data_IF_449039648790
#
_entry.id   IF_449039648790
#
_cell.length_a   1.000
_cell.length_b   1.000
_cell.length_c   1.000
_cell.angle_alpha   90.00
_cell.angle_beta   90.00
_cell.angle_gamma   90.00
#
_symmetry.space_group_name_H-M   'P 1'
#
loop_
_entity.id
_entity.type
_entity.pdbx_description
1 polymer ?
#
# COMPACT_ATOMS: atom_id res chain seq x y z
N UNK A 1 -45.57 -10.78 1.06
CA UNK A 1 -45.45 -10.87 -0.41
C UNK A 1 -43.62 -11.51 -0.59
N UNK A 2 -43.72 -12.99 -0.21
CA UNK A 2 -42.46 -14.03 -0.38
C UNK A 2 -41.97 -14.35 -2.05
N UNK A 3 -41.53 -13.00 -2.59
CA UNK A 3 -41.27 -13.53 -4.14
C UNK A 3 -39.59 -14.49 -4.59
N UNK A 4 -40.79 -15.55 -4.46
CA UNK A 4 -39.75 -17.06 -4.90
C UNK A 4 -38.54 -17.02 -6.03
N UNK A 5 -37.77 -16.31 -6.34
CA UNK A 5 -37.36 -16.72 -7.80
C UNK A 5 -36.73 -17.84 -7.98
N UNK A 6 -37.56 -18.64 -8.76
CA UNK A 6 -36.84 -19.82 -9.32
C UNK A 6 -35.58 -20.07 -10.55
N UNK A 7 -35.19 -19.62 -10.36
CA UNK A 7 -33.90 -19.89 -10.73
C UNK A 7 -33.40 -21.53 -11.50
N UNK A 8 -33.69 -21.54 -12.88
CA UNK A 8 -32.87 -22.34 -13.29
C UNK A 8 -31.63 -22.97 -13.14
N UNK A 9 -31.58 -24.41 -13.17
CA UNK A 9 -30.75 -24.97 -12.74
C UNK A 9 -29.05 -24.63 -14.33
N UNK A 10 -29.47 -24.38 -14.84
CA UNK A 10 -28.86 -23.69 -16.13
C UNK A 10 -28.65 -22.29 -15.82
N UNK A 11 -29.00 -21.35 -15.33
CA UNK A 11 -28.79 -19.85 -14.77
C UNK A 11 -28.18 -20.21 -13.60
N UNK A 12 -28.25 -21.08 -12.45
CA UNK A 12 -27.58 -21.02 -11.66
C UNK A 12 -25.83 -21.35 -12.29
N UNK A 13 -25.90 -22.64 -12.94
CA UNK A 13 -24.29 -22.64 -12.91
C UNK A 13 -23.56 -21.25 -13.73
N UNK A 14 -24.62 -20.60 -15.26
CA UNK A 14 -24.04 -19.37 -15.26
C UNK A 14 -23.92 -18.33 -14.28
N UNK A 15 -24.65 -18.53 -13.34
CA UNK A 15 -24.13 -17.13 -12.25
C UNK A 15 -23.43 -17.90 -11.60
N UNK A 16 -23.10 -18.72 -11.24
CA UNK A 16 -21.68 -19.51 -10.44
C UNK A 16 -20.38 -19.15 -11.37
N UNK A 17 -20.60 -19.25 -12.94
CA UNK A 17 -19.09 -19.03 -13.71
C UNK A 17 -18.80 -17.82 -13.47
N UNK A 18 -20.12 -17.14 -13.51
CA UNK A 18 -19.66 -15.74 -13.81
C UNK A 18 -19.56 -14.80 -12.55
N UNK A 19 -19.56 -15.25 -11.36
CA UNK A 19 -19.03 -14.98 -10.12
C UNK A 19 -17.56 -15.50 -9.70
N UNK A 20 -17.49 -16.60 -10.17
CA UNK A 20 -15.73 -17.67 -10.42
C UNK A 20 -15.05 -15.85 -11.26
N UNK A 21 -15.64 -15.60 -12.31
CA UNK A 21 -14.20 -14.73 -13.07
C UNK A 21 -14.21 -13.84 -12.77
N UNK A 22 -15.62 -12.75 -12.11
CA UNK A 22 -15.43 -11.79 -11.31
C UNK A 22 -14.38 -12.03 -10.00
N UNK A 23 -14.76 -13.16 -9.59
CA UNK A 23 -14.00 -13.16 -8.25
C UNK A 23 -12.47 -13.31 -8.39
N UNK A 24 -11.91 -13.96 -9.83
CA UNK A 24 -10.80 -13.91 -9.90
C UNK A 24 -10.00 -13.12 -10.97
N UNK A 25 -10.85 -11.91 -11.53
CA UNK A 25 -10.66 -10.81 -11.78
C UNK A 25 -10.10 -9.94 -10.52
N UNK A 26 -11.09 -9.64 -9.62
CA UNK A 26 -10.82 -8.57 -8.23
C UNK A 26 -9.57 -9.65 -7.68
N UNK A 27 -9.28 -10.63 -7.27
CA UNK A 27 -8.14 -11.29 -6.57
C UNK A 27 -6.53 -10.89 -7.67
N UNK A 28 -6.70 -10.65 -8.83
CA UNK A 28 -5.94 -10.70 -9.89
C UNK A 28 -5.65 -8.57 -9.72
N UNK A 29 -6.91 -8.42 -9.62
CA UNK A 29 -6.61 -6.35 -9.67
C UNK A 29 -5.72 -6.25 -8.56
N UNK A 30 -6.63 -7.00 -7.38
CA UNK A 30 -5.65 -6.85 -6.00
C UNK A 30 -4.20 -7.19 -5.41
N UNK A 31 -3.96 -8.26 -6.32
CA UNK A 31 -2.66 -8.68 -6.63
C UNK A 31 -1.70 -7.53 -7.56
N UNK A 32 -2.57 -6.90 -8.53
CA UNK A 32 -1.57 -6.21 -8.76
C UNK A 32 -0.97 -4.41 -8.62
N UNK A 33 -2.62 -4.39 -7.56
CA UNK A 33 -2.03 -3.31 -6.89
C UNK A 33 -1.21 -3.28 -5.74
N UNK A 34 -1.47 -4.62 -5.05
CA UNK A 34 -0.11 -5.09 -4.35
C UNK A 34 1.00 -5.03 -5.10
N UNK A 35 1.52 -5.06 -6.00
CA UNK A 35 2.55 -5.63 -6.66
C UNK A 35 3.15 -4.07 -6.61
N UNK A 36 1.85 -3.17 -7.21
CA UNK A 36 1.97 -2.00 -7.07
C UNK A 36 3.24 -0.95 -6.22
N UNK A 37 2.03 -1.42 -5.17
CA UNK A 37 2.87 -0.59 -3.56
C UNK A 37 4.04 -1.35 -3.47
N UNK A 38 4.64 -2.15 -3.62
CA UNK A 38 5.94 -2.72 -3.57
C UNK A 38 7.00 -1.86 -4.71
N UNK A 39 6.57 -1.24 -5.78
CA UNK A 39 6.99 -0.31 -6.97
C UNK A 39 7.68 0.94 -6.18
N UNK A 40 8.75 1.49 -6.62
CA UNK A 40 9.17 3.12 -6.34
C UNK A 40 7.88 4.25 -6.29
N UNK A 41 7.67 5.05 -5.64
CA UNK A 41 6.74 6.15 -5.02
C UNK A 41 6.61 6.91 -6.45
N UNK A 42 7.27 6.81 -7.79
CA UNK A 42 7.17 7.34 -8.70
C UNK A 42 5.78 6.59 -9.72
N UNK A 43 6.52 5.42 -9.75
CA UNK A 43 5.65 4.02 -10.16
C UNK A 43 4.12 4.24 -9.90
N UNK A 44 4.16 3.79 -8.69
CA UNK A 44 3.04 3.84 -7.50
C UNK A 44 2.06 4.65 -8.03
N UNK A 45 2.57 5.91 -7.52
CA UNK A 45 1.79 7.41 -8.35
C UNK A 45 0.83 7.69 -9.51
N UNK A 46 2.13 6.94 -10.41
CA UNK A 46 1.42 7.06 -12.21
C UNK A 46 0.05 5.82 -11.81
N UNK A 47 0.42 4.97 -10.92
CA UNK A 47 -0.94 3.79 -11.08
C UNK A 47 -2.08 4.26 -10.42
N UNK A 48 -1.67 5.05 -9.25
CA UNK A 48 -2.96 5.69 -8.65
C UNK A 48 -3.27 6.91 -8.98
N UNK A 49 -3.01 7.62 -9.61
CA UNK A 49 -3.02 8.82 -10.69
C UNK A 49 -4.61 8.26 -11.36
N UNK A 50 -4.65 7.00 -12.28
CA UNK A 50 -5.87 6.41 -13.05
C UNK A 50 -6.53 5.68 -12.11
N UNK A 51 -6.65 5.19 -10.86
CA UNK A 51 -7.38 4.95 -10.09
C UNK A 51 -8.78 5.46 -9.91
N UNK A 52 -9.70 4.92 -10.57
CA UNK A 52 -11.41 5.46 -10.33
C UNK A 52 -11.33 5.39 -8.79
N UNK A 53 -12.35 6.26 -8.34
CA UNK A 53 -12.99 6.89 -7.01
C UNK A 53 -13.47 5.72 -6.03
N UNK A 54 -14.43 4.53 -6.86
CA UNK A 54 -15.29 3.74 -5.90
C UNK A 54 -14.18 2.64 -5.31
N UNK A 55 -12.55 2.22 -6.22
CA UNK A 55 -12.03 0.95 -6.10
C UNK A 55 -11.58 1.72 -4.58
N UNK A 56 -11.63 3.18 -4.00
CA UNK A 56 -10.97 2.98 -2.30
C UNK A 56 -11.97 2.37 -1.67
N UNK A 57 -13.50 2.38 -2.10
CA UNK A 57 -14.46 1.03 -0.84
C UNK A 57 -14.16 -0.11 -1.00
N UNK A 58 -13.84 -0.34 -2.37
CA UNK A 58 -13.66 -1.82 -2.65
C UNK A 58 -12.42 -2.82 -1.83
N UNK A 59 -11.34 -2.00 -1.27
CA UNK A 59 -10.11 -2.68 -0.66
C UNK A 59 -9.29 -1.59 0.06
N UNK A 60 -9.24 -2.92 1.03
CA UNK A 60 -8.09 -2.24 1.90
C UNK A 60 -7.41 -1.89 1.57
N UNK A 61 -6.57 -0.13 1.16
CA UNK A 61 -5.27 0.22 0.53
C UNK A 61 -4.84 0.25 1.98
N UNK A 62 -4.96 0.94 2.78
CA UNK A 62 -4.46 1.48 3.45
C UNK A 62 -3.67 0.32 4.69
N UNK A 63 -4.20 -1.03 4.88
CA UNK A 63 -3.58 -2.18 5.63
C UNK A 63 -2.56 -2.60 4.19
N UNK A 64 -3.01 -2.80 3.27
CA UNK A 64 -1.99 -3.42 1.58
C UNK A 64 -0.95 -2.62 1.88
N UNK A 65 -0.99 -0.90 2.14
CA UNK A 65 0.24 -0.52 2.09
C UNK A 65 1.27 -0.47 3.23
N UNK A 66 0.52 -0.33 4.22
CA UNK A 66 1.60 -0.85 5.52
C UNK A 66 2.27 -2.14 5.12
N UNK A 67 1.52 -3.00 5.07
CA UNK A 67 2.08 -4.17 5.04
C UNK A 67 3.18 -4.28 3.51
N UNK A 68 3.01 -3.84 2.64
CA UNK A 68 3.52 -3.69 1.15
C UNK A 68 4.91 -2.93 1.54
N UNK A 69 4.82 -1.38 2.55
CA UNK A 69 6.53 -0.83 2.81
C UNK A 69 6.82 -1.39 4.31
N UNK A 70 6.15 -2.13 4.87
CA UNK A 70 6.74 -2.35 6.08
C UNK A 70 8.09 -2.22 6.73
N UNK A 71 8.83 -1.40 6.97
CA UNK A 71 10.16 -1.47 7.19
C UNK A 71 10.53 -2.77 8.05
N UNK A 72 11.89 -3.51 8.64
CA UNK A 72 12.31 -4.39 8.59
C UNK A 72 13.05 -4.22 9.88
N UNK A 73 13.01 -2.91 10.74
CA UNK A 73 13.47 -2.57 11.90
C UNK A 73 12.77 -3.23 12.65
N UNK A 74 13.38 -3.18 14.21
CA UNK A 74 12.77 -4.16 15.04
C UNK A 74 13.31 -2.90 16.11
N UNK A 75 12.51 -3.03 17.53
CA UNK A 75 13.52 -2.07 18.94
C UNK A 75 14.20 -2.72 19.42
N UNK A 76 15.36 -2.25 19.46
CA UNK A 76 16.89 -2.51 20.05
C UNK A 76 17.58 -2.45 18.92
N UNK A 77 17.53 -2.51 17.55
CA UNK A 77 18.09 -2.76 16.22
C UNK A 77 18.73 -1.02 16.29
N UNK A 78 20.11 -1.00 15.83
CA UNK A 78 20.71 -0.17 15.40
C UNK A 78 20.15 0.80 14.35
N UNK A 79 19.78 1.73 14.23
CA UNK A 79 18.81 2.35 13.79
C UNK A 79 19.88 3.10 12.49
N UNK A 80 19.66 2.86 11.54
CA UNK A 80 20.09 2.49 9.91
C UNK A 80 20.63 4.39 9.67
N UNK A 81 22.12 4.72 9.57
CA UNK A 81 22.31 5.96 9.41
C UNK A 81 22.27 6.49 7.83
N UNK A 82 21.92 7.55 8.09
CA UNK A 82 21.63 7.97 6.78
C UNK A 82 22.56 9.45 6.29
N UNK A 83 23.06 9.68 5.41
CA UNK A 83 23.44 11.07 4.68
C UNK A 83 22.32 11.71 4.21
N UNK A 84 21.83 13.07 5.47
CA UNK A 84 20.68 13.88 4.75
C UNK A 84 21.44 15.61 4.38
N UNK A 85 20.59 16.53 3.90
CA UNK A 85 21.11 17.87 4.24
C UNK A 85 20.45 18.42 4.87
N UNK A 86 21.25 19.29 5.77
CA UNK A 86 20.66 20.24 6.83
C UNK A 86 19.55 21.21 5.97
N UNK A 87 18.53 21.75 6.59
CA UNK A 87 17.33 22.72 5.80
C UNK A 87 18.38 24.32 5.49
N UNK A 88 19.02 24.49 6.47
CA UNK A 88 19.53 25.72 6.69
C UNK A 88 20.61 26.20 5.46
N UNK A 89 21.88 25.31 5.23
CA UNK A 89 23.10 25.91 4.49
C UNK A 89 23.01 24.26 3.78
N UNK A 90 22.34 23.48 3.41
CA UNK A 90 22.55 22.09 2.75
C UNK A 90 23.58 20.98 2.86
N UNK A 91 24.16 21.31 4.16
CA UNK A 91 25.63 20.73 4.38
C UNK A 91 24.94 19.31 4.31
N UNK A 92 25.78 18.21 3.79
CA UNK A 92 25.26 17.07 4.03
C UNK A 92 25.78 16.92 5.94
N UNK A 93 25.45 16.14 5.97
CA UNK A 93 25.00 15.19 7.92
C UNK A 93 24.89 14.20 7.96
N UNK A 94 25.37 13.15 8.75
CA UNK A 94 25.11 11.77 9.10
C UNK A 94 24.20 11.47 10.20
N UNK A 95 23.37 11.52 10.19
CA UNK A 95 22.05 11.32 11.09
C UNK A 95 22.62 10.25 12.18
N UNK A 96 23.56 9.16 11.95
CA UNK A 96 24.51 8.00 12.86
C UNK A 96 24.99 9.30 13.80
N UNK A 97 25.75 10.14 13.68
CA UNK A 97 26.91 11.11 14.10
C UNK A 97 25.57 11.71 15.55
N UNK A 98 24.60 12.12 15.31
CA UNK A 98 23.46 12.78 16.37
C UNK A 98 23.34 11.84 17.60
N UNK A 99 23.04 10.74 17.80
CA UNK A 99 22.43 9.30 18.42
C UNK A 99 24.12 9.16 19.04
N UNK A 100 24.56 8.94 18.18
CA UNK A 100 25.89 8.57 18.81
C UNK A 100 26.27 9.42 20.47
N UNK A 101 26.32 10.53 20.45
CA UNK A 101 26.08 11.39 21.40
C UNK A 101 25.34 11.71 22.67
N UNK A 102 24.34 11.29 22.00
CA UNK A 102 22.43 11.18 23.19
C UNK A 102 21.24 11.08 22.06
N UNK A 103 20.49 10.85 23.46
CA UNK A 103 19.20 10.36 22.45
C UNK A 103 18.74 11.36 21.98
N UNK A 104 18.25 10.54 20.99
CA UNK A 104 17.51 11.61 19.44
C UNK A 104 16.00 11.38 19.21
N UNK A 105 15.03 12.07 18.76
CA UNK A 105 13.46 11.91 18.00
C UNK A 105 13.85 11.92 16.77
N UNK A 106 13.81 11.01 16.22
CA UNK A 106 13.87 11.01 14.09
C UNK A 106 12.12 11.10 13.90
N UNK A 107 12.09 12.63 13.46
CA UNK A 107 10.09 12.47 13.13
C UNK A 107 10.44 12.79 11.28
N UNK A 108 9.99 11.76 10.71
CA UNK A 108 9.93 11.81 9.62
C UNK A 108 8.47 12.36 8.72
N UNK A 109 8.25 13.45 7.89
CA UNK A 109 7.47 14.04 7.15
C UNK A 109 7.61 15.06 6.04
N UNK A 110 6.72 15.13 5.07
CA UNK A 110 6.57 16.42 3.91
C UNK A 110 5.57 17.53 4.63
N UNK A 111 5.95 18.40 3.60
CA UNK A 111 4.70 19.31 3.62
C UNK A 111 3.79 19.42 2.49
N UNK A 112 3.34 18.48 1.63
CA UNK A 112 2.86 17.71 0.79
C UNK A 112 1.01 17.79 1.53
#
# INVERSE_FOLDING_TARGET
>A
MKMKIRLSDRTKRRLGGAAAILFALWVGFVGYIYRAMRQPPEVFGHVMARMPMPAYFLFPFETMWTHARRGTIQAGDIAPSLTVKKLEDKSPIELGSLWAERPVVLVFGSYT
#
